data_IF_162090303134
#
_entry.id   IF_162090303134
#
_cell.length_a   1.000
_cell.length_b   1.000
_cell.length_c   1.000
_cell.angle_alpha   90.00
_cell.angle_beta   90.00
_cell.angle_gamma   90.00
#
_symmetry.space_group_name_H-M   'P 1'
#
loop_
_entity.id
_entity.type
_entity.pdbx_description
1 polymer ?
#
# COMPACT_ATOMS: atom_id res chain seq x y z
N UNK A 1 50.44 -36.39 34.64
CA UNK A 1 50.68 -34.59 34.65
C UNK A 1 51.55 -33.90 33.93
N UNK A 2 51.12 -32.87 33.51
CA UNK A 2 49.81 -32.22 32.72
C UNK A 2 49.55 -31.81 31.72
N UNK A 3 48.94 -32.03 31.34
CA UNK A 3 48.08 -31.27 30.02
C UNK A 3 47.48 -30.31 30.18
N UNK A 4 48.04 -28.67 29.45
CA UNK A 4 47.30 -27.43 30.06
C UNK A 4 48.03 -26.36 28.52
N UNK A 5 48.51 -27.04 27.21
CA UNK A 5 49.25 -26.03 26.17
C UNK A 5 48.76 -26.50 24.88
N UNK A 6 47.57 -26.62 25.08
CA UNK A 6 47.25 -26.85 23.56
C UNK A 6 46.36 -26.75 23.13
N UNK A 7 45.34 -25.53 24.12
CA UNK A 7 44.03 -24.94 23.97
C UNK A 7 44.40 -23.08 23.37
N UNK A 8 45.46 -23.08 22.88
CA UNK A 8 45.18 -21.29 22.57
C UNK A 8 45.95 -20.82 21.59
N UNK A 9 45.53 -21.04 20.87
CA UNK A 9 46.43 -20.61 19.11
C UNK A 9 45.52 -20.89 17.89
N UNK A 10 44.24 -20.77 18.42
CA UNK A 10 42.93 -21.23 17.26
C UNK A 10 42.65 -19.31 16.90
N UNK A 11 43.14 -18.51 16.88
CA UNK A 11 42.53 -17.41 16.51
C UNK A 11 41.90 -17.26 15.34
N UNK A 12 41.02 -17.17 15.03
CA UNK A 12 40.07 -17.62 13.39
C UNK A 12 40.17 -16.14 13.38
N UNK A 13 40.63 -16.06 12.18
CA UNK A 13 41.02 -14.75 11.37
C UNK A 13 39.27 -14.82 10.81
N UNK A 14 39.58 -13.28 10.92
CA UNK A 14 38.27 -11.99 10.35
C UNK A 14 37.65 -13.05 9.36
N UNK A 15 36.20 -13.24 9.99
CA UNK A 15 34.92 -14.08 8.99
C UNK A 15 34.43 -13.27 8.54
N UNK A 16 34.90 -12.26 7.33
CA UNK A 16 34.55 -11.45 6.79
C UNK A 16 33.87 -12.00 5.01
N UNK A 17 33.28 -12.63 4.96
CA UNK A 17 33.06 -12.96 4.01
C UNK A 17 31.77 -13.87 3.59
N UNK A 18 30.97 -14.92 5.05
CA UNK A 18 30.63 -16.09 4.70
C UNK A 18 28.72 -15.20 5.36
N UNK A 19 29.21 -14.85 6.42
CA UNK A 19 27.94 -14.52 7.13
C UNK A 19 27.13 -14.08 6.63
N UNK A 20 27.64 -12.24 5.65
CA UNK A 20 26.05 -11.91 5.25
C UNK A 20 25.48 -12.37 3.93
N UNK A 21 26.46 -13.47 3.40
CA UNK A 21 25.77 -14.58 2.29
C UNK A 21 24.52 -15.83 2.86
N UNK A 22 25.31 -15.52 3.75
CA UNK A 22 24.20 -17.19 5.11
C UNK A 22 22.89 -16.64 5.76
N UNK A 23 23.44 -15.51 5.95
CA UNK A 23 22.05 -14.38 6.47
C UNK A 23 21.34 -14.05 5.63
N UNK A 24 21.81 -13.49 4.63
CA UNK A 24 21.52 -13.41 3.27
C UNK A 24 19.96 -14.61 2.76
N UNK A 25 20.59 -15.81 2.64
CA UNK A 25 20.02 -16.78 2.50
C UNK A 25 18.86 -17.33 3.58
N UNK A 26 19.04 -17.01 4.36
CA UNK A 26 18.43 -17.45 5.77
C UNK A 26 16.79 -15.68 5.78
N UNK A 27 17.17 -14.74 5.05
CA UNK A 27 16.17 -13.76 4.76
C UNK A 27 15.40 -14.19 3.99
N UNK A 28 16.30 -14.94 2.69
CA UNK A 28 14.93 -14.74 1.68
C UNK A 28 14.10 -15.96 2.19
N UNK A 29 14.44 -17.17 3.00
CA UNK A 29 13.76 -17.91 3.22
C UNK A 29 12.49 -17.79 4.33
N UNK A 30 12.88 -16.63 5.34
CA UNK A 30 11.94 -15.94 5.85
C UNK A 30 10.91 -15.42 5.19
N UNK A 31 11.29 -14.64 3.99
CA UNK A 31 10.15 -13.92 3.23
C UNK A 31 9.34 -15.05 2.39
N UNK A 32 9.94 -15.51 2.11
CA UNK A 32 8.95 -16.73 1.33
C UNK A 32 8.23 -17.84 2.24
N UNK A 33 8.52 -18.06 3.27
CA UNK A 33 7.42 -18.90 4.26
C UNK A 33 6.47 -17.75 4.79
N UNK A 34 6.41 -15.79 5.22
CA UNK A 34 5.93 -15.07 4.94
C UNK A 34 4.79 -15.32 3.81
N UNK A 35 5.25 -15.28 2.92
CA UNK A 35 4.60 -15.12 1.86
C UNK A 35 3.68 -16.36 1.53
N UNK A 36 4.11 -17.75 2.21
CA UNK A 36 3.28 -18.82 1.79
C UNK A 36 2.00 -18.85 3.21
N UNK A 37 2.09 -18.03 4.25
CA UNK A 37 1.54 -17.98 5.12
C UNK A 37 0.20 -16.87 4.72
N UNK A 38 0.72 -16.01 4.35
CA UNK A 38 -0.04 -14.75 4.06
C UNK A 38 -1.73 -15.39 3.21
N UNK A 39 -2.66 -14.92 4.10
CA UNK A 39 -4.11 -15.42 2.95
C UNK A 39 -4.30 -13.94 2.26
N UNK A 40 -4.63 -12.74 3.55
CA UNK A 40 -4.87 -11.30 2.95
C UNK A 40 -3.80 -10.75 3.28
N UNK A 41 -3.63 -9.95 1.80
CA UNK A 41 -2.37 -8.81 1.50
C UNK A 41 -2.47 -7.98 1.90
N UNK A 42 -4.30 -7.40 1.82
CA UNK A 42 -4.80 -5.76 2.06
C UNK A 42 -4.59 -5.40 3.46
N UNK A 43 -4.04 -5.74 4.55
CA UNK A 43 -3.45 -5.35 5.88
C UNK A 43 -1.83 -4.47 5.39
N UNK A 44 -0.97 -5.09 4.54
CA UNK A 44 -0.07 -4.87 3.88
C UNK A 44 0.06 -3.72 2.59
N UNK A 45 -1.04 -3.14 2.26
CA UNK A 45 -1.26 -2.14 1.30
C UNK A 45 -1.22 -1.12 2.55
N UNK A 46 -0.62 0.18 1.95
CA UNK A 46 -0.79 1.53 1.93
C UNK A 46 -0.32 2.43 0.83
N UNK A 47 -1.68 3.00 0.84
CA UNK A 47 -1.46 4.31 -0.25
C UNK A 47 -1.72 3.60 -2.30
N UNK A 48 -1.91 2.09 -1.97
CA UNK A 48 -1.73 1.20 -3.14
C UNK A 48 -0.95 0.43 -3.38
N UNK A 49 0.44 0.93 -2.60
CA UNK A 49 1.64 -0.07 -2.56
C UNK A 49 2.19 -1.00 -1.25
N UNK A 50 2.76 -2.17 -1.70
CA UNK A 50 3.33 -2.35 -0.28
C UNK A 50 4.03 -1.76 1.06
N UNK A 51 3.47 -2.10 1.91
CA UNK A 51 4.23 -1.66 2.80
C UNK A 51 5.13 -2.35 3.52
N UNK A 52 6.67 -1.92 2.75
CA UNK A 52 7.65 -3.13 3.56
C UNK A 52 7.75 -2.46 4.82
N UNK A 53 7.54 -1.70 5.94
CA UNK A 53 7.78 -1.82 7.09
C UNK A 53 6.76 -2.49 7.69
N UNK A 54 5.65 -2.75 7.51
CA UNK A 54 4.57 -3.66 7.84
C UNK A 54 5.36 -5.21 7.57
N UNK A 55 5.31 -5.39 6.60
CA UNK A 55 5.84 -7.10 5.75
C UNK A 55 7.32 -7.32 6.72
N UNK A 56 8.24 -6.06 6.76
CA UNK A 56 9.28 -6.68 7.32
C UNK A 56 9.08 -6.83 8.84
N UNK A 57 8.31 -6.55 9.83
CA UNK A 57 7.72 -7.02 11.26
C UNK A 57 7.10 -8.32 11.39
N UNK A 58 6.35 -8.35 10.33
CA UNK A 58 5.64 -9.55 10.25
C UNK A 58 6.66 -10.83 10.10
N UNK A 59 7.65 -10.86 8.77
CA UNK A 59 8.71 -11.54 8.58
C UNK A 59 9.42 -11.58 9.50
N UNK A 60 9.80 -10.67 11.03
CA UNK A 60 10.74 -10.81 12.00
C UNK A 60 12.10 -10.21 11.23
N UNK A 61 11.85 -9.32 10.21
CA UNK A 61 13.33 -8.92 9.49
C UNK A 61 13.11 -7.42 9.74
N UNK A 62 14.49 -6.84 9.61
CA UNK A 62 14.59 -5.74 9.25
C UNK A 62 14.60 -5.27 8.21
N UNK A 63 13.90 -3.73 8.03
CA UNK A 63 13.46 -3.19 7.16
C UNK A 63 14.28 -2.98 6.06
N UNK A 64 15.66 -2.84 6.58
CA UNK A 64 16.67 -2.32 5.50
C UNK A 64 17.36 -4.01 4.95
N UNK A 65 16.91 -4.80 5.15
CA UNK A 65 17.11 -6.34 4.61
C UNK A 65 16.62 -6.44 3.18
N UNK A 66 15.77 -5.48 2.79
CA UNK A 66 14.69 -4.94 1.71
C UNK A 66 15.72 -4.53 1.04
N UNK A 67 16.64 -3.54 0.78
CA UNK A 67 17.01 -2.75 0.08
C UNK A 67 18.61 -3.48 0.09
N UNK A 68 19.23 -4.42 0.92
CA UNK A 68 20.34 -4.54 1.03
C UNK A 68 20.61 -5.91 0.54
N UNK A 69 19.26 -7.24 0.65
CA UNK A 69 19.67 -8.13 -0.30
C UNK A 69 18.54 -7.75 -1.45
N UNK A 70 19.90 -8.12 -2.91
CA UNK A 70 19.69 -8.40 -4.02
C UNK A 70 18.56 -9.21 -4.30
N UNK A 71 18.40 -10.22 -3.75
CA UNK A 71 17.25 -11.67 -4.25
C UNK A 71 16.15 -10.89 -3.51
N UNK A 72 15.75 -10.38 -2.62
CA UNK A 72 14.65 -9.88 -2.10
C UNK A 72 14.09 -8.37 -2.87
N UNK A 73 15.33 -8.23 -3.28
CA UNK A 73 14.44 -6.37 -3.86
C UNK A 73 14.70 -6.26 -5.01
N UNK A 74 15.08 -6.90 -6.26
CA UNK A 74 15.65 -7.05 -7.17
C UNK A 74 14.50 -8.52 -8.02
N UNK A 75 14.00 -9.64 -7.14
CA UNK A 75 13.34 -10.57 -7.86
C UNK A 75 12.06 -11.00 -6.93
N UNK A 76 12.15 -10.91 -5.55
CA UNK A 76 11.15 -11.42 -4.97
C UNK A 76 9.81 -10.36 -4.85
N UNK A 77 10.56 -9.24 -4.52
CA UNK A 77 9.50 -7.97 -4.13
C UNK A 77 8.82 -7.42 -5.46
N UNK A 78 9.55 -7.46 -6.42
CA UNK A 78 9.08 -6.91 -7.87
C UNK A 78 7.86 -8.46 -8.38
N UNK A 79 8.56 -9.51 -7.82
CA UNK A 79 7.71 -10.68 -8.52
C UNK A 79 6.05 -11.01 -7.64
N UNK A 80 6.50 -10.43 -6.34
CA UNK A 80 4.84 -10.93 -5.29
C UNK A 80 4.17 -9.07 -5.79
N UNK A 81 4.49 -7.94 -6.32
CA UNK A 81 3.84 -6.85 -6.75
C UNK A 81 3.05 -7.12 -8.10
N UNK A 82 3.88 -7.89 -8.79
CA UNK A 82 3.49 -8.31 -9.99
C UNK A 82 2.03 -9.46 -9.92
N UNK A 83 2.31 -10.60 -8.89
CA UNK A 83 1.16 -10.97 -8.57
C UNK A 83 -0.71 -10.45 -8.13
N UNK A 84 0.35 -9.58 -6.72
CA UNK A 84 -0.85 -8.83 -6.81
C UNK A 84 -1.74 -7.85 -7.56
N UNK A 85 -0.55 -7.11 -8.55
CA UNK A 85 -0.96 -6.47 -9.51
C UNK A 85 -2.20 -7.63 -10.30
N UNK A 86 -2.14 -8.51 -10.93
CA UNK A 86 -2.65 -9.81 -11.43
C UNK A 86 -3.72 -10.09 -10.73
N UNK A 87 -4.04 -10.18 -9.64
CA UNK A 87 -4.77 -10.83 -8.75
C UNK A 87 -5.81 -9.56 -8.37
N UNK A 88 -5.85 -8.46 -8.71
CA UNK A 88 -6.40 -7.29 -8.64
C UNK A 88 -6.52 -6.38 -7.46
N UNK A 89 -5.69 -6.98 -6.30
CA UNK A 89 -5.59 -6.53 -5.06
C UNK A 89 -4.32 -5.07 -5.24
N UNK A 90 -3.47 -4.99 -5.77
CA UNK A 90 -3.30 -3.32 -6.25
C UNK A 90 -3.66 -3.32 -7.23
N UNK A 91 -3.63 -1.43 -7.92
CA UNK A 91 -4.28 -0.79 -8.75
C UNK A 91 -2.72 -0.94 -9.47
N UNK A 92 -2.83 -1.51 -10.83
CA UNK A 92 -1.49 -1.47 -11.46
C UNK A 92 -1.19 -0.34 -11.55
N UNK A 93 -0.13 -0.15 -11.32
CA UNK A 93 0.64 1.07 -11.29
C UNK A 93 1.08 0.83 -13.29
N UNK A 94 -0.07 1.42 -13.68
CA UNK A 94 0.22 1.90 -15.44
C UNK A 94 1.53 2.23 -15.19
N UNK A 95 2.38 1.55 -16.17
CA UNK A 95 3.45 1.87 -16.46
C UNK A 95 3.71 2.48 -17.60
N UNK A 96 3.21 4.12 -17.69
CA UNK A 96 3.04 5.13 -18.50
C UNK A 96 4.39 4.85 -18.34
N UNK A 97 5.34 5.23 -19.45
CA UNK A 97 6.88 5.47 -19.49
C UNK A 97 7.11 6.46 -18.52
N UNK A 98 8.10 7.20 -18.14
CA UNK A 98 8.73 8.42 -17.43
C UNK A 98 8.32 9.18 -18.32
N UNK A 99 7.13 10.10 -19.16
CA UNK A 99 7.03 10.87 -20.02
C UNK A 99 7.56 12.01 -18.50
N UNK A 100 8.31 12.16 -19.33
CA UNK A 100 9.66 13.56 -18.84
C UNK A 100 8.63 15.36 -18.66
N UNK A 101 8.00 14.37 -16.88
CA UNK A 101 7.21 15.85 -17.22
C UNK A 101 8.00 16.63 -16.44
N UNK A 102 8.34 17.65 -17.08
CA UNK A 102 9.25 18.86 -17.13
C UNK A 102 8.62 19.17 -15.72
N UNK A 103 9.79 19.47 -14.91
CA UNK A 103 9.43 20.16 -13.40
C UNK A 103 8.64 21.19 -13.44
N UNK A 104 7.30 21.02 -13.11
CA UNK A 104 6.60 21.92 -13.13
C UNK A 104 6.84 23.31 -11.74
N UNK A 105 6.91 24.17 -12.27
CA UNK A 105 7.54 24.78 -11.48
C UNK A 105 6.85 24.91 -10.04
N UNK A 106 7.30 24.55 -9.08
CA UNK A 106 6.59 25.10 -7.68
C UNK A 106 5.31 25.98 -7.81
N UNK A 107 4.26 25.26 -7.77
CA UNK A 107 2.65 25.99 -8.21
C UNK A 107 3.10 26.92 -6.79
N UNK A 108 2.53 28.13 -7.00
CA UNK A 108 2.84 29.61 -5.74
C UNK A 108 1.73 28.25 -4.81
N UNK A 109 1.61 28.70 -3.17
CA UNK A 109 0.84 28.14 -2.33
C UNK A 109 -0.40 29.06 -2.93
N UNK A 110 -0.54 30.91 -3.48
CA UNK A 110 -1.64 31.28 -3.66
C UNK A 110 -2.66 30.27 -4.83
N UNK A 111 -2.00 29.78 -5.75
CA UNK A 111 -2.49 29.02 -7.34
C UNK A 111 -2.82 27.60 -6.17
N UNK A 112 -2.49 27.08 -5.21
CA UNK A 112 -3.20 26.24 -4.84
C UNK A 112 -4.56 26.72 -3.86
N UNK A 113 -4.49 27.97 -2.79
CA UNK A 113 -5.13 28.27 -2.48
C UNK A 113 -6.73 28.34 -3.44
N UNK A 114 -6.89 29.25 -4.44
CA UNK A 114 -7.43 29.23 -5.17
C UNK A 114 -8.17 28.04 -5.77
N UNK A 115 -7.36 27.20 -6.01
CA UNK A 115 -8.04 25.86 -6.45
C UNK A 115 -8.63 25.04 -4.82
N UNK A 116 -8.04 25.34 -4.24
CA UNK A 116 -8.93 24.57 -3.24
C UNK A 116 -10.25 24.97 -2.90
N UNK A 117 -10.21 26.73 -3.06
CA UNK A 117 -11.43 27.79 -2.63
C UNK A 117 -12.66 27.21 -3.90
N UNK A 118 -12.34 27.07 -5.05
CA UNK A 118 -12.89 26.65 -6.21
C UNK A 118 -13.55 25.12 -6.02
N UNK A 119 -12.83 24.43 -5.37
CA UNK A 119 -13.39 22.98 -5.28
C UNK A 119 -14.43 23.18 -3.63
N UNK A 120 -13.95 23.42 -3.01
CA UNK A 120 -15.08 24.02 -1.59
C UNK A 120 -16.55 24.66 -2.28
N UNK A 121 -16.41 25.69 -3.41
CA UNK A 121 -17.39 26.36 -3.77
C UNK A 121 -18.10 25.19 -4.29
N UNK A 122 -17.43 24.16 -5.28
CA UNK A 122 -18.53 23.28 -6.10
C UNK A 122 -19.06 22.47 -4.70
N UNK A 123 -18.09 21.55 -4.39
CA UNK A 123 -18.55 21.06 -3.20
C UNK A 123 -19.78 21.46 -2.20
N UNK A 124 -19.58 22.86 -2.35
CA UNK A 124 -21.15 23.42 -1.41
C UNK A 124 -22.37 23.58 -2.18
N UNK A 125 -22.22 24.08 -3.50
CA UNK A 125 -22.84 23.83 -4.40
C UNK A 125 -23.55 22.91 -4.82
N UNK A 126 -23.17 21.48 -5.08
CA UNK A 126 -23.47 19.86 -5.03
C UNK A 126 -24.11 19.48 -4.06
N UNK A 127 -23.43 19.64 -2.50
CA UNK A 127 -24.18 19.60 -1.35
C UNK A 127 -25.81 19.78 -1.24
N UNK A 128 -25.99 21.16 -1.93
CA UNK A 128 -26.95 22.31 -2.04
C UNK A 128 -28.08 21.79 -2.46
N UNK A 129 -27.57 21.08 -3.84
CA UNK A 129 -28.06 20.65 -4.83
C UNK A 129 -28.68 19.23 -4.82
N UNK A 130 -28.20 18.52 -3.96
CA UNK A 130 -27.99 16.98 -3.24
C UNK A 130 -29.56 17.14 -2.37
N UNK A 131 -29.13 18.28 -1.60
CA UNK A 131 -30.01 18.58 -0.07
C UNK A 131 -31.34 18.63 -0.93
N UNK A 132 -32.32 19.42 -2.14
CA UNK A 132 -32.82 19.86 -2.91
C UNK A 132 -33.52 18.78 -3.59
N UNK A 133 -32.62 18.60 -3.95
CA UNK A 133 -32.92 16.47 -4.65
C UNK A 133 -34.25 15.54 -3.53
N UNK A 134 -33.06 15.70 -2.90
CA UNK A 134 -33.60 14.80 -1.48
C UNK A 134 -35.28 15.12 -0.78
N UNK A 135 -35.41 16.16 -0.78
CA UNK A 135 -36.02 16.87 -0.39
C UNK A 135 -37.59 16.55 -0.83
N UNK A 136 -37.16 17.35 -2.44
CA UNK A 136 -38.20 16.66 -3.62
C UNK A 136 -38.80 15.48 -3.76
N UNK A 137 -36.94 14.42 -3.15
CA UNK A 137 -37.88 12.82 -3.62
C UNK A 137 -38.79 12.46 -2.44
N UNK A 138 -38.82 13.52 -1.14
CA UNK A 138 -38.90 13.18 0.00
C UNK A 138 -40.94 13.58 -0.26
N UNK A 139 -40.78 15.05 -0.83
CA UNK A 139 -42.41 15.09 -1.01
C UNK A 139 -43.10 13.98 -2.22
N UNK A 140 -42.40 13.68 -2.81
CA UNK A 140 -43.31 12.63 -3.91
C UNK A 140 -43.79 11.51 -3.21
N UNK A 141 -42.17 10.84 -2.24
CA UNK A 141 -42.72 9.60 -1.40
C UNK A 141 -43.71 9.69 -0.63
N UNK A 142 -43.86 11.22 -0.01
CA UNK A 142 -45.17 11.82 1.13
C UNK A 142 -46.64 12.13 0.03
N UNK A 143 -46.37 12.06 -1.19
CA UNK A 143 -47.59 12.57 -2.59
C UNK A 143 -48.29 10.66 -2.39
N UNK A 144 -46.87 10.12 -2.43
CA UNK A 144 -47.15 8.83 -3.13
C UNK A 144 -47.94 7.53 -2.04
N UNK A 145 -47.69 8.15 -0.76
CA UNK A 145 -47.87 7.04 0.42
C UNK A 145 -49.70 7.72 0.72
N UNK A 146 -49.71 9.11 0.38
CA UNK A 146 -50.84 9.86 0.82
C UNK A 146 -52.00 9.14 -0.24
N UNK A 147 -51.60 8.93 -1.42
CA UNK A 147 -52.31 7.86 -2.80
C UNK A 147 -53.06 7.23 -2.46
N UNK A 148 -51.81 6.09 -1.79
CA UNK A 148 -51.88 4.87 -1.72
C UNK A 148 -53.02 4.24 -0.45
N UNK A 149 -52.57 5.44 0.69
CA UNK A 149 -53.56 5.46 1.63
C UNK A 149 -54.99 5.94 1.65
N UNK A 150 -55.66 6.90 0.50
CA UNK A 150 -56.47 7.46 0.06
C UNK A 150 -56.89 6.40 -1.37
N UNK A 151 -56.85 5.47 -1.03
CA UNK A 151 -56.88 4.03 -2.35
C UNK A 151 -57.19 4.83 -3.50
N UNK A 152 -56.80 6.06 -4.11
CA UNK A 152 -56.67 6.53 -5.26
C UNK A 152 -54.74 6.46 -6.08
N UNK A 153 -54.95 5.14 -6.48
CA UNK A 153 -53.51 4.70 -7.49
C UNK A 153 -54.07 5.39 -8.93
N UNK A 154 -53.08 6.73 -9.55
CA UNK A 154 -53.18 6.76 -10.91
C UNK A 154 -52.58 5.54 -11.79
N UNK A 155 -53.71 5.12 -12.62
CA UNK A 155 -53.33 4.11 -13.54
C UNK A 155 -52.28 4.57 -14.64
#
# INVERSE_FOLDING_TARGET
>A
MTDKDVSKLAEVGSGKGTNGVMDGEANVKKFLAWQDEVEDYKPFIYQGTLNISRIASECGLKRDVFYTNPAIRDTLLPALQRQLESDGILKSRAVQPPEVIPRQPRRSAASDDARIKQIQEENAALKAENRELRAQLEQYTVMAEVLHTSGRVPW
#
